data_IF_088170219581
#
_entry.id   IF_088170219581
#
_cell.length_a   1.000
_cell.length_b   1.000
_cell.length_c   1.000
_cell.angle_alpha   90.00
_cell.angle_beta   90.00
_cell.angle_gamma   90.00
#
_symmetry.space_group_name_H-M   'P 1'
#
loop_
_entity.id
_entity.type
_entity.pdbx_description
1 polymer ?
#
# COMPACT_ATOMS: atom_id res chain seq x y z
N UNK A 1 15.77 42.19 -25.13
CA UNK A 1 15.87 41.14 -25.63
C UNK A 1 16.64 40.19 -24.62
N UNK A 2 16.52 39.22 -23.67
CA UNK A 2 17.26 38.68 -22.88
C UNK A 2 17.27 37.72 -23.37
N UNK A 3 18.12 37.05 -23.95
CA UNK A 3 18.44 35.04 -23.91
C UNK A 3 18.33 34.65 -22.73
N UNK A 4 17.14 33.85 -22.31
CA UNK A 4 17.57 32.88 -21.16
C UNK A 4 17.70 31.29 -21.65
N UNK A 5 19.10 31.58 -20.61
CA UNK A 5 20.04 30.54 -21.00
C UNK A 5 19.39 28.86 -19.95
N UNK A 6 18.50 28.01 -20.72
CA UNK A 6 17.89 26.64 -19.68
C UNK A 6 18.99 25.83 -19.46
N UNK A 7 19.48 25.63 -18.34
CA UNK A 7 19.92 24.98 -17.68
C UNK A 7 19.67 23.31 -17.72
N UNK A 8 20.15 22.51 -18.51
CA UNK A 8 19.72 21.50 -18.40
C UNK A 8 20.83 20.50 -17.63
N UNK A 9 20.14 20.00 -16.31
CA UNK A 9 20.62 19.11 -15.29
C UNK A 9 20.22 17.72 -15.37
N UNK A 10 20.51 16.48 -16.17
CA UNK A 10 20.03 15.52 -16.51
C UNK A 10 21.26 14.90 -16.52
N UNK A 11 22.21 14.57 -15.62
CA UNK A 11 22.88 13.69 -15.83
C UNK A 11 23.71 13.02 -14.21
N UNK A 12 22.79 12.68 -13.14
CA UNK A 12 23.19 11.81 -11.94
C UNK A 12 22.87 10.76 -11.58
N UNK A 13 21.71 10.08 -12.21
CA UNK A 13 20.89 8.75 -11.45
C UNK A 13 21.33 7.88 -12.75
N UNK A 14 21.92 7.45 -13.52
CA UNK A 14 21.88 6.64 -14.50
C UNK A 14 23.57 5.93 -13.90
N UNK A 15 24.49 5.89 -13.10
CA UNK A 15 25.27 5.32 -12.63
C UNK A 15 25.62 4.49 -11.43
N UNK A 16 24.01 3.91 -11.24
CA UNK A 16 23.96 3.22 -9.74
C UNK A 16 23.43 1.99 -10.08
N UNK A 17 23.12 1.46 -11.58
CA UNK A 17 22.62 -0.10 -11.81
C UNK A 17 23.79 -1.10 -12.28
N UNK A 18 25.35 -0.58 -12.61
CA UNK A 18 26.11 -1.32 -13.35
C UNK A 18 27.86 -1.63 -11.95
N UNK A 19 27.22 -1.67 -11.02
CA UNK A 19 28.41 -2.71 -10.61
C UNK A 19 28.22 -3.37 -9.14
N UNK A 20 27.89 -4.49 -9.66
CA UNK A 20 27.55 -5.85 -8.52
C UNK A 20 27.75 -7.22 -8.80
N UNK A 21 28.91 -7.33 -9.65
CA UNK A 21 29.30 -8.57 -9.97
C UNK A 21 30.87 -8.55 -9.48
N UNK A 22 31.31 -9.88 -8.93
CA UNK A 22 32.66 -10.59 -8.36
C UNK A 22 33.20 -9.44 -6.88
N UNK A 23 33.07 -10.34 -6.02
CA UNK A 23 34.79 -10.58 -5.33
C UNK A 23 34.12 -12.13 -4.21
N UNK A 24 35.26 -12.66 -4.72
CA UNK A 24 35.27 -14.43 -4.48
C UNK A 24 35.37 -14.62 -2.61
N UNK A 25 34.46 -15.85 -2.45
CA UNK A 25 35.44 -16.89 -1.99
C UNK A 25 36.11 -16.31 -0.55
N UNK A 26 36.03 -16.80 0.64
CA UNK A 26 36.53 -16.29 1.89
C UNK A 26 36.09 -16.78 3.09
N UNK A 27 36.65 -17.69 3.65
CA UNK A 27 36.12 -18.32 5.41
C UNK A 27 34.86 -18.57 6.09
N UNK A 28 35.17 -19.92 6.54
CA UNK A 28 34.17 -20.06 7.80
C UNK A 28 34.27 -19.14 8.80
N UNK A 29 33.43 -18.97 9.66
CA UNK A 29 33.84 -17.79 11.00
C UNK A 29 32.36 -18.35 11.84
N UNK A 30 32.61 -19.45 12.47
CA UNK A 30 32.05 -19.82 13.59
C UNK A 30 32.18 -18.69 15.01
N UNK A 31 30.73 -17.77 14.54
CA UNK A 31 30.66 -17.20 15.34
C UNK A 31 29.31 -17.27 16.33
N UNK A 32 29.69 -17.41 17.75
CA UNK A 32 28.11 -17.64 18.36
C UNK A 32 27.44 -16.33 18.01
N UNK A 33 26.04 -15.87 17.42
CA UNK A 33 25.52 -14.91 17.20
C UNK A 33 24.37 -14.68 18.49
N UNK A 34 24.52 -14.36 19.76
CA UNK A 34 23.43 -14.11 20.27
C UNK A 34 22.19 -13.64 19.39
N UNK A 35 21.56 -14.07 19.02
CA UNK A 35 19.88 -13.69 18.79
C UNK A 35 19.38 -12.23 19.85
N UNK A 36 19.84 -11.67 19.96
CA UNK A 36 18.99 -10.06 20.25
C UNK A 36 17.34 -10.38 19.27
N UNK A 37 16.74 -11.34 20.06
CA UNK A 37 15.26 -10.80 19.52
C UNK A 37 14.48 -9.92 20.33
N UNK A 38 14.56 -8.62 19.49
CA UNK A 38 13.49 -7.83 20.28
C UNK A 38 12.42 -8.03 21.03
N UNK A 39 12.17 -7.52 22.13
CA UNK A 39 11.04 -7.61 23.02
C UNK A 39 9.97 -7.27 22.77
N UNK A 40 9.28 -7.31 21.55
CA UNK A 40 8.16 -6.78 21.40
C UNK A 40 6.93 -7.71 20.31
N UNK A 41 7.87 -8.67 19.94
CA UNK A 41 7.19 -9.96 18.98
C UNK A 41 6.72 -11.09 20.24
N UNK A 42 6.01 -10.30 21.35
CA UNK A 42 5.48 -11.65 21.74
C UNK A 42 3.70 -11.14 21.81
N UNK A 43 3.35 -11.45 21.15
CA UNK A 43 1.92 -11.88 21.36
C UNK A 43 1.11 -11.73 20.25
N UNK A 44 -0.01 -12.67 19.75
CA UNK A 44 -0.91 -12.64 19.04
C UNK A 44 -0.14 -14.10 17.61
N UNK A 45 -0.38 -15.00 18.29
CA UNK A 45 -0.66 -16.58 18.17
C UNK A 45 -1.22 -17.23 18.55
N UNK A 46 -1.94 -16.85 19.01
CA UNK A 46 -3.21 -17.74 20.26
C UNK A 46 -3.69 -18.66 19.38
N UNK A 47 -4.30 -20.01 19.64
CA UNK A 47 -4.28 -21.02 18.26
C UNK A 47 -5.73 -20.93 18.79
N UNK A 48 -6.38 -20.83 17.43
CA UNK A 48 -7.65 -21.28 17.01
C UNK A 48 -7.46 -22.57 16.29
N UNK A 49 -7.51 -23.80 16.80
CA UNK A 49 -7.71 -25.16 16.75
C UNK A 49 -8.94 -25.11 15.91
N UNK A 50 -8.64 -25.56 14.66
CA UNK A 50 -9.49 -25.75 13.64
C UNK A 50 -10.33 -27.03 13.76
N UNK A 51 -11.78 -26.51 14.25
CA UNK A 51 -12.65 -28.04 14.15
C UNK A 51 -13.11 -28.35 12.79
N UNK A 52 -11.85 -29.86 12.36
CA UNK A 52 -12.57 -30.31 11.56
C UNK A 52 -14.20 -30.85 11.83
N UNK A 53 -15.11 -30.32 10.75
CA UNK A 53 -16.18 -30.40 10.55
C UNK A 53 -16.07 -31.29 9.59
N UNK A 54 -16.25 -33.01 9.83
CA UNK A 54 -16.33 -33.82 8.69
C UNK A 54 -18.12 -33.94 8.65
N UNK A 55 -18.22 -33.83 7.59
CA UNK A 55 -19.74 -33.19 7.23
C UNK A 55 -19.70 -34.68 6.08
N UNK A 56 -20.13 -36.03 6.53
CA UNK A 56 -20.46 -36.81 6.10
C UNK A 56 -22.19 -36.93 5.91
N UNK A 57 -21.53 -36.25 4.51
CA UNK A 57 -23.37 -36.41 3.73
C UNK A 57 -23.46 -37.67 2.62
N UNK A 58 -24.41 -38.42 2.95
CA UNK A 58 -24.81 -39.53 2.99
C UNK A 58 -25.93 -39.45 1.71
N UNK A 59 -25.99 -38.56 0.70
CA UNK A 59 -26.49 -38.20 -0.43
C UNK A 59 -26.73 -39.52 -1.45
N UNK A 60 -27.90 -40.34 -1.59
CA UNK A 60 -28.08 -41.40 -2.05
C UNK A 60 -27.91 -40.93 -3.47
N UNK A 61 -26.63 -41.53 -4.37
CA UNK A 61 -26.19 -41.63 -5.58
C UNK A 61 -27.29 -42.52 -6.32
N UNK A 62 -28.42 -41.58 -6.81
CA UNK A 62 -29.17 -42.52 -8.08
C UNK A 62 -29.85 -41.60 -8.31
N UNK A 63 -29.90 -41.20 -9.95
CA UNK A 63 -30.16 -40.39 -10.78
C UNK A 63 -29.85 -39.23 -11.54
N UNK A 64 -29.24 -38.90 -11.99
CA UNK A 64 -28.62 -39.00 -13.08
C UNK A 64 -27.14 -39.28 -13.53
N UNK A 65 -26.90 -40.20 -14.46
CA UNK A 65 -25.47 -41.04 -14.67
C UNK A 65 -24.99 -39.58 -15.97
N UNK A 66 -24.70 -38.87 -15.76
CA UNK A 66 -24.26 -37.56 -15.92
C UNK A 66 -22.73 -37.92 -16.94
N UNK A 67 -23.08 -39.17 -17.52
CA UNK A 67 -21.49 -39.56 -17.82
C UNK A 67 -21.89 -40.54 -18.82
N UNK A 68 -23.14 -40.77 -19.52
CA UNK A 68 -23.69 -41.47 -20.80
C UNK A 68 -23.50 -40.30 -22.02
N UNK A 69 -22.51 -40.65 -22.94
CA UNK A 69 -22.63 -40.12 -24.13
C UNK A 69 -24.16 -39.43 -24.63
N UNK A 70 -24.84 -38.52 -24.30
CA UNK A 70 -25.80 -38.00 -24.85
C UNK A 70 -25.75 -36.73 -25.18
N UNK A 71 -26.77 -36.51 -26.24
CA UNK A 71 -26.80 -34.60 -27.05
C UNK A 71 -26.61 -33.31 -26.09
N UNK A 72 -27.35 -33.59 -24.91
CA UNK A 72 -27.06 -32.63 -23.37
C UNK A 72 -26.06 -32.23 -22.92
N UNK A 73 -25.02 -33.66 -23.15
CA UNK A 73 -24.04 -33.58 -22.81
C UNK A 73 -22.76 -32.79 -23.10
N UNK A 74 -23.12 -32.83 -24.57
CA UNK A 74 -22.23 -32.19 -25.88
C UNK A 74 -22.68 -30.60 -25.26
N UNK A 75 -24.08 -30.32 -25.51
CA UNK A 75 -24.34 -28.77 -25.47
C UNK A 75 -23.82 -28.37 -23.79
N UNK A 76 -23.67 -29.59 -22.93
CA UNK A 76 -23.73 -28.73 -22.03
C UNK A 76 -21.89 -28.57 -21.82
N UNK A 77 -20.95 -28.96 -22.38
CA UNK A 77 -19.52 -28.77 -22.43
C UNK A 77 -19.41 -27.50 -23.65
N UNK A 78 -20.25 -27.01 -24.78
CA UNK A 78 -20.13 -26.57 -25.26
C UNK A 78 -20.10 -25.10 -24.70
N UNK A 79 -20.92 -25.29 -23.72
CA UNK A 79 -22.00 -23.77 -22.86
C UNK A 79 -21.09 -23.19 -22.17
N UNK A 80 -20.11 -24.45 -21.43
CA UNK A 80 -19.10 -24.28 -20.35
C UNK A 80 -18.07 -23.69 -21.08
N UNK A 81 -17.53 -24.16 -21.98
CA UNK A 81 -16.35 -23.76 -23.03
C UNK A 81 -16.16 -22.36 -23.22
N UNK A 82 -17.80 -21.92 -24.09
CA UNK A 82 -17.92 -21.18 -24.59
C UNK A 82 -17.72 -20.03 -23.18
N UNK A 83 -18.44 -19.87 -22.02
CA UNK A 83 -18.74 -19.27 -20.98
C UNK A 83 -17.13 -18.81 -20.15
N UNK A 84 -16.28 -20.16 -19.95
CA UNK A 84 -15.36 -19.83 -19.89
C UNK A 84 -14.03 -19.10 -21.07
N UNK A 85 -14.18 -19.08 -21.86
CA UNK A 85 -13.94 -18.40 -23.26
C UNK A 85 -14.31 -17.10 -23.12
N UNK A 86 -15.32 -16.50 -22.79
CA UNK A 86 -16.29 -15.22 -22.97
C UNK A 86 -15.48 -14.62 -21.69
N UNK A 87 -15.49 -15.48 -20.24
CA UNK A 87 -15.42 -14.88 -18.87
C UNK A 87 -13.59 -14.64 -19.03
N UNK A 88 -12.57 -15.04 -19.96
CA UNK A 88 -11.26 -14.76 -19.82
C UNK A 88 -11.30 -14.10 -21.02
N UNK A 89 -11.69 -13.52 -22.40
CA UNK A 89 -11.73 -12.52 -23.31
C UNK A 89 -11.88 -11.06 -21.90
N UNK A 90 -13.18 -11.13 -21.51
CA UNK A 90 -13.95 -10.23 -20.56
C UNK A 90 -12.38 -9.80 -19.62
N UNK A 91 -12.29 -10.88 -18.94
CA UNK A 91 -11.39 -10.32 -17.90
C UNK A 91 -10.20 -9.86 -18.25
N UNK A 92 -9.60 -10.31 -19.28
CA UNK A 92 -8.51 -10.01 -20.34
C UNK A 92 -8.57 -8.11 -20.68
N UNK A 93 -9.66 -8.03 -21.16
CA UNK A 93 -10.02 -6.60 -21.41
C UNK A 93 -9.94 -5.18 -20.06
N UNK A 94 -10.73 -5.78 -19.22
CA UNK A 94 -11.01 -5.67 -17.85
C UNK A 94 -9.27 -5.32 -17.53
N UNK A 95 -8.54 -6.33 -17.46
CA UNK A 95 -6.97 -6.25 -17.24
C UNK A 95 -6.27 -5.30 -17.61
N UNK A 96 -6.56 -5.26 -19.09
CA UNK A 96 -5.33 -4.35 -19.94
C UNK A 96 -5.70 -3.23 -19.60
N UNK A 97 -7.08 -2.40 -19.35
CA UNK A 97 -7.68 -1.29 -19.02
C UNK A 97 -6.97 -0.87 -17.93
N UNK A 98 -7.22 -1.27 -16.91
CA UNK A 98 -7.05 -1.37 -15.21
C UNK A 98 -5.55 -1.32 -14.91
N UNK A 99 -4.61 -2.03 -15.72
CA UNK A 99 -3.06 -1.72 -16.22
C UNK A 99 -2.72 -0.63 -16.79
N UNK A 100 -3.24 -0.43 -17.30
CA UNK A 100 -2.93 0.75 -18.38
C UNK A 100 -3.15 1.94 -17.40
N UNK A 101 -4.61 2.00 -16.92
CA UNK A 101 -4.79 3.15 -15.86
C UNK A 101 -3.38 3.10 -14.79
N UNK A 102 -2.97 2.24 -14.40
CA UNK A 102 -1.93 1.98 -13.65
C UNK A 102 -0.28 2.40 -13.74
N UNK A 103 -0.26 2.10 -14.86
CA UNK A 103 0.92 2.33 -15.70
C UNK A 103 1.18 4.39 -15.58
N UNK A 104 0.22 4.69 -16.31
CA UNK A 104 -0.17 6.14 -16.51
C UNK A 104 -0.32 6.71 -14.90
N UNK A 105 -0.51 5.84 -14.19
CA UNK A 105 -0.48 6.77 -12.60
C UNK A 105 0.77 6.52 -12.08
N UNK A 106 1.61 5.45 -12.56
CA UNK A 106 2.72 5.19 -12.12
C UNK A 106 3.52 6.30 -12.74
N UNK A 107 3.66 5.88 -14.11
CA UNK A 107 4.08 7.47 -15.25
C UNK A 107 3.88 9.17 -14.38
N UNK A 108 2.76 9.26 -14.12
CA UNK A 108 2.49 10.59 -13.55
C UNK A 108 3.65 10.90 -12.40
N UNK A 109 3.17 9.58 -11.21
CA UNK A 109 4.22 9.77 -10.26
C UNK A 109 5.52 9.45 -10.08
N UNK A 110 6.36 9.31 -11.19
CA UNK A 110 7.50 9.14 -11.47
C UNK A 110 8.05 10.30 -12.37
N UNK A 111 7.18 11.30 -13.28
CA UNK A 111 7.75 12.21 -13.59
C UNK A 111 7.77 13.37 -12.79
N UNK A 112 7.88 12.89 -11.71
CA UNK A 112 8.72 14.13 -10.45
C UNK A 112 7.67 15.61 -10.59
N UNK A 113 6.24 15.21 -11.24
CA UNK A 113 5.02 16.31 -10.70
C UNK A 113 5.27 16.30 -9.51
N UNK A 114 5.94 16.94 -8.11
CA UNK A 114 6.21 16.97 -7.14
C UNK A 114 4.60 17.03 -6.41
N UNK A 115 3.87 16.25 -6.11
CA UNK A 115 2.73 15.87 -5.36
C UNK A 115 2.38 17.25 -4.51
N UNK A 116 3.20 17.37 -3.84
CA UNK A 116 3.40 18.55 -3.02
C UNK A 116 3.16 19.92 -3.67
N UNK A 117 3.44 20.44 -4.99
CA UNK A 117 2.80 21.32 -5.79
C UNK A 117 1.15 21.43 -5.68
N UNK A 118 0.87 20.10 -6.05
CA UNK A 118 -0.52 20.16 -6.70
C UNK A 118 -1.59 20.30 -5.02
N UNK A 119 -1.08 19.71 -4.46
CA UNK A 119 -2.19 19.46 -2.81
C UNK A 119 -2.01 21.13 -2.34
N UNK A 120 -1.65 21.42 -2.82
CA UNK A 120 -1.62 23.42 -2.31
C UNK A 120 -3.10 23.99 -3.06
N UNK A 121 -3.63 23.03 -4.24
CA UNK A 121 -5.02 23.06 -4.37
C UNK A 121 -6.11 23.80 -3.05
N UNK A 122 -6.91 24.20 -3.31
CA UNK A 122 -7.82 24.63 -2.61
C UNK A 122 -9.12 23.67 -3.23
N UNK A 123 -8.87 23.55 -4.36
CA UNK A 123 -9.92 22.00 -4.39
C UNK A 123 -9.66 20.95 -3.56
N UNK A 124 -10.85 20.93 -3.19
CA UNK A 124 -11.20 18.97 -2.13
C UNK A 124 -10.71 17.94 -3.54
N UNK A 125 -11.80 18.34 -4.38
CA UNK A 125 -11.95 17.39 -5.46
C UNK A 125 -10.26 16.77 -6.07
N UNK A 126 -9.42 17.48 -5.89
CA UNK A 126 -8.08 16.93 -6.60
C UNK A 126 -7.35 16.15 -5.48
N UNK A 127 -7.35 16.99 -3.95
CA UNK A 127 -6.77 16.27 -3.36
C UNK A 127 -7.12 15.34 -3.24
N UNK A 128 -8.29 14.60 -3.13
CA UNK A 128 -8.77 13.65 -2.85
C UNK A 128 -8.87 12.21 -4.07
N UNK A 129 -8.76 12.79 -5.30
CA UNK A 129 -7.98 12.08 -6.40
C UNK A 129 -6.50 11.81 -5.97
N UNK A 130 -5.87 12.58 -5.49
CA UNK A 130 -4.12 12.34 -5.10
C UNK A 130 -4.33 11.03 -4.26
N UNK A 131 -5.38 11.39 -2.58
CA UNK A 131 -5.13 10.61 -1.92
C UNK A 131 -5.68 9.25 -2.59
N UNK A 132 -6.76 9.11 -3.59
CA UNK A 132 -7.29 7.74 -4.02
C UNK A 132 -6.09 6.99 -4.76
N UNK A 133 -5.21 7.94 -5.39
CA UNK A 133 -4.16 7.12 -6.29
C UNK A 133 -3.23 6.50 -5.32
N UNK A 134 -2.95 7.67 -4.10
CA UNK A 134 -2.07 7.16 -3.27
C UNK A 134 -2.09 5.92 -2.95
N UNK A 135 -3.20 5.54 -2.16
CA UNK A 135 -3.78 4.44 -1.86
C UNK A 135 -4.02 3.16 -2.74
N UNK A 136 -4.49 3.40 -3.82
CA UNK A 136 -4.26 2.26 -4.99
C UNK A 136 -2.48 2.35 -5.31
N UNK A 137 -1.51 2.89 -5.49
CA UNK A 137 -0.53 2.70 -5.39
C UNK A 137 0.53 1.84 -4.17
N UNK A 138 0.18 2.50 -2.84
CA UNK A 138 0.04 1.40 -1.61
C UNK A 138 -0.30 0.23 -1.96
N UNK A 139 -1.22 -0.46 -2.41
CA UNK A 139 -1.60 -1.97 -2.73
C UNK A 139 -0.80 -2.37 -4.00
N UNK A 140 0.16 -2.29 -4.45
CA UNK A 140 0.60 -3.08 -5.80
C UNK A 140 1.72 -3.84 -5.25
N UNK A 141 1.65 -4.55 -6.40
CA UNK A 141 2.59 -5.71 -6.42
C UNK A 141 4.14 -5.57 -5.76
N UNK A 142 4.59 -4.09 -6.81
CA UNK A 142 5.64 -4.01 -6.41
C UNK A 142 6.09 -3.09 -5.40
N UNK A 143 6.84 -3.54 -4.90
CA UNK A 143 7.43 -3.18 -3.43
C UNK A 143 7.97 -1.73 -3.11
N UNK A 144 8.75 -1.70 -4.55
CA UNK A 144 9.41 -0.25 -4.87
C UNK A 144 8.15 0.97 -4.99
N UNK A 145 7.38 0.42 -5.89
CA UNK A 145 5.80 1.27 -6.07
C UNK A 145 5.23 1.37 -4.41
N UNK A 146 5.08 0.47 -3.96
CA UNK A 146 4.55 0.79 -2.69
C UNK A 146 5.40 1.52 -1.69
N UNK A 147 6.68 1.38 -1.23
CA UNK A 147 7.34 1.98 -0.82
C UNK A 147 7.41 3.71 -1.00
N UNK A 148 7.52 4.02 -2.35
CA UNK A 148 7.24 5.60 -2.65
C UNK A 148 6.19 5.97 -2.36
N UNK A 149 5.06 5.30 -2.43
CA UNK A 149 3.62 5.86 -2.42
C UNK A 149 3.58 5.94 -0.53
N UNK A 150 3.86 5.05 0.00
CA UNK A 150 4.03 5.50 1.58
C UNK A 150 5.12 6.59 2.27
N UNK A 151 6.26 7.03 1.38
CA UNK A 151 7.09 7.97 1.71
C UNK A 151 6.31 9.06 1.23
N UNK A 152 5.31 9.43 0.49
CA UNK A 152 4.39 10.34 -0.33
C UNK A 152 3.38 10.47 0.91
N UNK A 153 2.80 9.34 1.32
CA UNK A 153 1.69 9.82 2.43
C UNK A 153 2.10 10.19 3.36
N UNK A 154 3.42 9.64 4.13
CA UNK A 154 3.79 10.47 4.77
C UNK A 154 4.59 12.01 4.97
N UNK A 155 4.71 12.40 3.56
CA UNK A 155 5.07 13.72 3.72
C UNK A 155 4.18 14.59 3.73
N UNK A 156 2.97 13.98 2.84
CA UNK A 156 1.71 14.96 2.97
C UNK A 156 1.30 14.90 4.20
N UNK A 157 0.76 13.96 4.63
CA UNK A 157 0.53 14.22 6.45
C UNK A 157 1.48 14.94 7.11
N UNK A 158 2.74 14.80 7.26
CA UNK A 158 3.28 16.34 7.86
C UNK A 158 3.46 17.37 7.43
N UNK A 159 3.38 17.57 5.86
CA UNK A 159 2.98 19.09 5.63
C UNK A 159 1.30 19.85 5.83
N UNK A 160 0.28 18.64 5.85
CA UNK A 160 -0.98 18.77 5.61
C UNK A 160 -1.72 17.98 6.65
N UNK A 161 -1.93 17.65 7.89
CA UNK A 161 -1.69 16.80 8.53
C UNK A 161 -3.73 16.74 8.98
N UNK A 162 -3.93 17.89 9.50
CA UNK A 162 -5.66 17.66 9.05
C UNK A 162 -6.18 17.57 7.57
N UNK A 163 -6.05 18.17 6.32
CA UNK A 163 -6.41 18.52 5.14
C UNK A 163 -6.76 17.10 4.88
N UNK A 164 -5.37 16.06 4.66
CA UNK A 164 -5.06 14.79 4.69
C UNK A 164 -5.56 13.71 5.26
N UNK A 165 -5.79 13.77 6.59
CA UNK A 165 -6.76 12.77 7.60
C UNK A 165 -7.92 13.06 7.33
N UNK A 166 -8.60 14.79 7.26
CA UNK A 166 -10.09 14.25 6.35
C UNK A 166 -10.29 13.74 5.57
N UNK A 167 -9.38 14.24 4.16
CA UNK A 167 -9.38 13.25 2.93
C UNK A 167 -9.29 11.89 3.01
N UNK A 168 -8.48 11.45 3.74
CA UNK A 168 -8.53 9.80 3.79
C UNK A 168 -9.76 9.46 4.42
N UNK A 169 -10.44 9.75 5.67
CA UNK A 169 -11.15 9.65 6.15
C UNK A 169 -12.46 9.79 5.32
N UNK A 170 -12.41 10.55 4.71
CA UNK A 170 -13.67 10.63 3.61
C UNK A 170 -13.98 9.79 3.16
N UNK A 171 -12.42 9.58 2.02
CA UNK A 171 -12.45 8.21 1.18
C UNK A 171 -12.86 6.93 2.39
N UNK A 172 -12.82 6.99 2.83
CA UNK A 172 -12.68 5.37 3.88
C UNK A 172 -14.47 5.08 4.13
N UNK A 173 -15.02 6.64 4.49
CA UNK A 173 -16.22 6.07 4.65
C UNK A 173 -17.04 6.02 3.40
N UNK A 174 -16.42 6.97 2.56
CA UNK A 174 -17.66 6.79 1.23
C UNK A 174 -17.52 5.19 1.10
N UNK A 175 -16.61 4.11 0.92
CA UNK A 175 -15.92 3.25 0.29
C UNK A 175 -16.63 2.15 1.73
N UNK A 176 -16.84 2.42 2.68
CA UNK A 176 -17.36 1.69 3.78
C UNK A 176 -16.28 0.85 4.42
N UNK A 177 -15.08 1.14 4.37
CA UNK A 177 -13.87 0.59 4.22
C UNK A 177 -12.76 0.89 5.84
N UNK A 178 -12.58 0.06 6.58
CA UNK A 178 -11.69 0.44 8.03
C UNK A 178 -9.92 0.53 7.82
N UNK A 179 -9.67 1.69 8.01
CA UNK A 179 -8.44 1.95 7.75
C UNK A 179 -7.82 1.43 8.00
N UNK A 180 -7.54 0.31 9.46
CA UNK A 180 -6.38 -0.41 9.12
C UNK A 180 -6.89 -1.98 8.61
N UNK A 181 -7.55 -2.17 8.23
CA UNK A 181 -7.36 -3.64 7.51
C UNK A 181 -6.90 -3.04 6.06
N UNK A 182 -7.56 -1.90 5.31
CA UNK A 182 -7.08 -1.55 4.28
C UNK A 182 -5.02 -1.22 4.31
N UNK A 183 -4.71 -1.06 5.19
CA UNK A 183 -3.28 -0.84 5.17
C UNK A 183 -2.73 -2.02 5.67
N UNK A 184 -3.66 -2.81 6.29
CA UNK A 184 -2.85 -4.40 6.85
C UNK A 184 -2.68 -5.61 5.13
N UNK A 185 -3.83 -5.11 4.21
CA UNK A 185 -3.84 -5.71 3.04
C UNK A 185 -2.40 -5.21 2.01
N UNK A 186 -1.68 -3.87 2.47
CA UNK A 186 -0.68 -3.97 1.82
C UNK A 186 0.45 -5.10 1.86
N UNK A 187 0.61 -5.16 3.21
CA UNK A 187 1.53 -6.61 3.20
C UNK A 187 1.00 -7.97 2.98
N UNK A 188 2.11 -8.41 1.98
CA UNK A 188 1.25 -10.17 1.44
C UNK A 188 2.58 -10.70 2.53
N UNK A 189 1.98 -12.18 2.37
CA UNK A 189 2.22 -13.38 3.49
C UNK A 189 3.33 -13.91 2.78
N UNK A 190 3.63 -14.00 1.54
CA UNK A 190 4.22 -14.49 0.17
C UNK A 190 5.41 -13.92 0.18
N UNK A 191 5.59 -12.68 0.58
CA UNK A 191 6.93 -11.71 0.56
C UNK A 191 7.85 -11.05 1.37
N UNK A 192 9.16 -11.30 1.00
CA UNK A 192 10.13 -11.12 2.34
C UNK A 192 9.66 -9.31 2.42
N UNK A 193 10.01 -8.72 3.38
CA UNK A 193 10.75 -7.43 3.01
C UNK A 193 11.39 -6.53 3.30
N UNK A 194 11.97 -5.94 2.85
CA UNK A 194 13.24 -5.01 3.79
C UNK A 194 13.23 -4.53 5.28
N UNK A 195 14.11 -3.80 5.90
CA UNK A 195 13.81 -3.59 7.37
C UNK A 195 13.10 -1.74 6.75
N UNK A 196 13.80 -1.02 5.56
CA UNK A 196 13.09 -0.04 4.97
C UNK A 196 11.85 -0.10 5.17
N UNK A 197 11.38 -0.89 3.85
CA UNK A 197 10.24 -0.84 4.11
C UNK A 197 9.01 -1.36 5.25
N UNK A 198 9.80 -1.86 5.73
CA UNK A 198 8.48 -2.21 7.11
C UNK A 198 8.44 -0.75 7.85
N UNK A 199 9.69 0.01 7.68
CA UNK A 199 9.59 1.26 8.40
C UNK A 199 8.67 2.27 7.87
N UNK A 200 8.92 2.44 6.85
CA UNK A 200 7.41 3.35 5.81
C UNK A 200 6.27 2.95 6.06
N UNK A 201 6.35 1.46 5.53
CA UNK A 201 4.87 0.39 6.03
C UNK A 201 4.23 1.19 7.35
N UNK A 202 5.17 1.06 8.34
CA UNK A 202 4.21 1.30 9.69
C UNK A 202 4.09 3.06 10.47
N UNK A 203 4.92 3.69 9.34
CA UNK A 203 4.44 5.28 9.32
C UNK A 203 3.57 5.56 8.69
N UNK A 204 3.43 4.49 7.84
CA UNK A 204 1.89 5.35 6.33
C UNK A 204 0.85 4.60 6.89
N UNK A 205 1.01 3.54 7.84
CA UNK A 205 -0.28 3.16 8.47
C UNK A 205 -0.72 3.89 9.95
N UNK A 206 -0.09 4.63 10.52
CA UNK A 206 -0.25 4.73 11.42
C UNK A 206 -0.96 6.58 10.96
N UNK A 207 -0.26 7.11 9.92
CA UNK A 207 -1.07 7.91 9.30
C UNK A 207 -2.47 7.74 8.82
N UNK A 208 -2.40 6.66 8.60
CA UNK A 208 -4.17 6.43 8.15
C UNK A 208 -5.01 5.83 9.04
N UNK A 209 -4.59 5.73 10.19
CA UNK A 209 -5.06 4.85 11.21
C UNK A 209 -6.33 5.75 11.70
N UNK A 210 -8.03 5.31 12.13
CA UNK A 210 -8.55 6.11 12.25
C UNK A 210 -8.41 6.17 14.44
N UNK A 211 -7.73 5.51 14.50
CA UNK A 211 -7.44 5.71 16.24
C UNK A 211 -7.00 7.07 16.63
N UNK A 212 -7.44 8.51 17.30
CA UNK A 212 -7.04 9.20 17.64
C UNK A 212 -6.02 9.21 18.34
N UNK A 213 -4.76 8.68 17.68
CA UNK A 213 -3.58 9.33 18.15
C UNK A 213 -3.01 10.53 18.66
N UNK A 214 -3.16 11.23 20.35
CA UNK A 214 -3.06 12.60 20.97
C UNK A 214 -1.40 12.77 19.88
N UNK A 215 -0.42 12.35 20.00
CA UNK A 215 0.51 12.77 19.00
C UNK A 215 0.39 13.43 18.24
N UNK A 216 -0.77 12.70 16.85
CA UNK A 216 -1.29 13.32 15.84
C UNK A 216 -2.29 14.55 16.03
N UNK A 217 -2.93 14.26 17.47
CA UNK A 217 -3.84 15.58 17.56
C UNK A 217 -3.08 16.62 17.83
N UNK A 218 -2.12 16.77 19.09
CA UNK A 218 -1.12 17.77 19.18
C UNK A 218 -0.62 18.20 18.18
N UNK A 219 0.02 17.58 17.14
CA UNK A 219 0.92 18.01 15.75
C UNK A 219 0.12 18.92 14.93
N UNK A 220 -1.58 18.40 14.61
CA UNK A 220 -2.65 19.24 13.74
C UNK A 220 -2.57 20.40 14.63
N UNK A 221 -2.33 20.54 16.07
CA UNK A 221 -2.30 22.21 16.06
C UNK A 221 -0.93 23.13 15.34
N UNK A 222 0.29 22.78 14.96
CA UNK A 222 1.13 22.59 14.03
C UNK A 222 1.17 23.82 12.87
N UNK A 223 0.05 22.88 12.12
CA UNK A 223 -0.31 23.42 10.79
C UNK A 223 -0.85 24.29 10.12
N UNK A 224 -1.81 25.04 11.51
CA UNK A 224 -2.36 26.69 11.73
C UNK A 224 -1.04 27.50 11.99
N UNK A 225 -0.27 27.36 12.52
CA UNK A 225 1.36 27.94 12.94
C UNK A 225 2.27 28.17 12.43
N UNK A 226 2.56 28.16 11.14
CA UNK A 226 3.72 28.00 9.97
C UNK A 226 4.22 28.96 9.91
N UNK A 227 3.38 30.06 10.03
CA UNK A 227 3.54 31.06 9.22
C UNK A 227 3.97 32.60 10.27
N UNK A 228 4.39 32.10 11.95
CA UNK A 228 4.46 33.51 12.92
C UNK A 228 5.88 32.89 14.18
N UNK A 229 5.10 32.41 14.50
CA UNK A 229 6.32 31.89 16.25
C UNK A 229 5.29 30.38 16.48
N UNK A 230 6.42 29.48 16.84
CA UNK A 230 6.25 28.54 17.24
C UNK A 230 5.99 28.34 19.14
N UNK A 231 5.34 28.86 19.93
CA UNK A 231 5.59 28.43 21.38
C UNK A 231 6.20 27.21 21.77
N UNK A 232 6.98 27.19 22.35
CA UNK A 232 8.05 26.32 23.38
C UNK A 232 6.79 25.21 24.00
N UNK A 233 5.56 25.97 24.36
CA UNK A 233 4.83 24.72 24.98
C UNK A 233 3.82 24.23 24.00
N UNK A 234 3.96 24.52 22.92
CA UNK A 234 3.15 23.30 21.57
C UNK A 234 4.20 22.13 21.95
N UNK A 235 5.44 22.23 21.10
CA UNK A 235 6.55 21.57 21.34
C UNK A 235 6.95 20.62 22.75
N UNK A 236 6.90 21.18 23.73
CA UNK A 236 6.55 20.07 25.06
C UNK A 236 5.16 19.37 24.81
N UNK A 237 4.13 19.61 24.54
CA UNK A 237 2.73 18.43 24.35
C UNK A 237 2.93 17.73 23.98
N UNK A 238 3.78 18.07 22.11
CA UNK A 238 4.29 16.61 21.40
C UNK A 238 4.98 15.75 22.15
N UNK A 239 5.91 16.48 22.39
CA UNK A 239 7.32 15.57 23.43
C UNK A 239 6.43 15.04 24.20
N UNK A 240 5.55 15.18 24.56
CA UNK A 240 5.12 14.36 26.16
C UNK A 240 3.81 13.14 25.65
N UNK A 241 3.55 13.82 24.67
CA UNK A 241 2.14 12.50 23.59
C UNK A 241 3.18 11.81 23.34
N UNK A 242 4.67 11.55 22.68
CA UNK A 242 5.15 10.43 22.63
C UNK A 242 5.53 9.63 23.42
N UNK A 243 5.06 9.83 25.09
CA UNK A 243 5.63 9.54 26.03
C UNK A 243 4.30 7.95 26.87
N UNK A 244 3.84 8.51 25.99
CA UNK A 244 2.85 7.34 26.48
C UNK A 244 2.03 5.82 25.00
N UNK A 245 2.59 6.14 23.91
CA UNK A 245 2.66 5.31 22.90
C UNK A 245 4.13 3.97 22.91
#
# INVERSE_FOLDING_TARGET
METIETYTSNSALDQRIARKDNVASGRPLSGNDTSFSPPFLVDVWEEDAPARYSYYSTVSTNFTMSNLPGPGRLLGNLYSWAGSSLEHRVGKLVNRKALKAYAEMVSRFQAGTKIHGTIWSTDVGENEKICETLLQLARSNDTMIQLQAFEEIIVLYVLFPSQVRSTFASIFQRRKEVSDAIAFCWKRPSVEYGFGWLLWYRLASRCLSSSPNLTVQASAKFSHMLSRSLEFSIFEELLSSCRYD
#
